data_IF_858521743435
#
_entry.id   IF_858521743435
#
_cell.length_a   1.000
_cell.length_b   1.000
_cell.length_c   1.000
_cell.angle_alpha   90.00
_cell.angle_beta   90.00
_cell.angle_gamma   90.00
#
_symmetry.space_group_name_H-M   'P 1'
#
loop_
_entity.id
_entity.type
_entity.pdbx_description
1 polymer ?
#
# COMPACT_ATOMS: atom_id res chain seq x y z
N UNK A 1 3.13 -31.63 -6.04
CA UNK A 1 2.78 -30.15 -6.02
C UNK A 1 2.33 -29.88 -4.61
N UNK A 2 2.99 -28.97 -4.00
CA UNK A 2 2.96 -28.68 -2.27
C UNK A 2 1.92 -27.65 -1.91
N UNK A 3 0.75 -27.97 -2.05
CA UNK A 3 -0.26 -27.47 -1.12
C UNK A 3 0.20 -26.24 -0.06
N UNK A 4 0.95 -25.50 -0.24
CA UNK A 4 1.45 -24.86 0.23
C UNK A 4 1.61 -23.13 0.45
N UNK A 5 0.43 -22.29 0.44
CA UNK A 5 0.01 -21.31 0.15
C UNK A 5 -1.15 -21.20 0.97
N UNK A 6 -1.06 -21.66 2.24
CA UNK A 6 -1.77 -21.11 2.97
C UNK A 6 -1.74 -19.32 4.02
N UNK A 7 -3.24 -19.30 3.67
CA UNK A 7 -3.58 -17.92 3.45
C UNK A 7 -3.23 -17.47 5.28
N UNK A 8 -2.41 -16.24 5.01
CA UNK A 8 -2.06 -15.75 6.58
C UNK A 8 -3.22 -14.75 7.02
N UNK A 9 -4.13 -15.42 7.80
CA UNK A 9 -5.70 -14.20 7.68
C UNK A 9 -5.17 -12.99 8.84
N UNK A 10 -4.00 -13.37 9.94
CA UNK A 10 -3.60 -12.29 10.81
C UNK A 10 -3.28 -11.17 9.61
N UNK A 11 -2.63 -10.62 8.62
CA UNK A 11 -2.67 -10.13 7.34
C UNK A 11 -3.76 -9.34 7.27
N UNK A 12 -4.57 -10.00 6.73
CA UNK A 12 -5.79 -9.20 5.93
C UNK A 12 -6.40 -8.14 7.43
N UNK A 13 -6.30 -8.63 8.99
CA UNK A 13 -6.82 -7.96 9.53
C UNK A 13 -6.31 -6.83 9.64
N UNK A 14 -4.76 -6.49 10.14
CA UNK A 14 -3.40 -5.52 10.06
C UNK A 14 -3.61 -5.01 9.09
N UNK A 15 -3.88 -5.84 7.55
CA UNK A 15 -4.16 -4.44 6.58
C UNK A 15 -5.41 -3.63 6.62
N UNK A 16 -6.40 -4.31 7.16
CA UNK A 16 -7.73 -2.58 7.42
C UNK A 16 -6.88 -2.35 8.15
N UNK A 17 -6.49 -2.96 9.62
CA UNK A 17 -6.24 -1.73 10.47
C UNK A 17 -5.14 -0.52 10.35
N UNK A 18 -4.14 -1.04 9.05
CA UNK A 18 -3.39 -0.50 8.09
C UNK A 18 -4.15 0.92 7.48
N UNK A 19 -5.21 0.34 6.57
CA UNK A 19 -6.23 1.24 5.84
C UNK A 19 -7.02 2.14 6.69
N UNK A 20 -7.18 1.93 8.21
CA UNK A 20 -8.22 3.03 8.95
C UNK A 20 -7.30 3.84 9.39
N UNK A 21 -5.90 3.21 9.78
CA UNK A 21 -4.92 4.75 9.91
C UNK A 21 -4.48 5.66 9.52
N UNK A 22 -4.32 4.93 7.96
CA UNK A 22 -4.22 5.87 6.56
C UNK A 22 -5.29 6.77 6.51
N UNK A 23 -6.76 6.35 6.64
CA UNK A 23 -7.96 7.53 6.72
C UNK A 23 -8.11 8.26 7.86
N UNK A 24 -7.53 8.04 8.97
CA UNK A 24 -7.51 8.89 10.13
C UNK A 24 -6.61 9.75 10.04
N UNK A 25 -4.90 9.76 9.47
CA UNK A 25 -4.46 10.36 8.69
C UNK A 25 -4.84 11.26 7.82
N UNK A 26 -5.20 10.80 7.32
CA UNK A 26 -5.90 12.04 5.42
C UNK A 26 -6.97 12.73 5.93
N UNK A 27 -7.73 12.23 7.10
CA UNK A 27 -9.08 13.04 7.96
C UNK A 27 -8.59 14.29 8.09
N UNK A 28 -7.37 14.10 9.27
CA UNK A 28 -6.68 15.35 9.40
C UNK A 28 -6.65 16.53 8.47
N UNK A 29 -5.44 16.05 7.20
CA UNK A 29 -5.13 17.00 6.27
C UNK A 29 -6.68 17.65 5.36
N UNK A 30 -7.69 17.04 5.30
CA UNK A 30 -8.70 17.17 4.64
C UNK A 30 -9.72 17.84 5.67
N UNK A 31 -9.93 17.68 6.74
CA UNK A 31 -11.10 18.26 8.05
C UNK A 31 -10.01 18.96 8.93
N UNK A 32 -9.10 19.04 9.09
CA UNK A 32 -8.33 20.15 9.36
C UNK A 32 -8.20 19.72 11.50
N UNK A 33 -8.92 18.37 11.64
CA UNK A 33 -8.98 17.87 13.05
C UNK A 33 -7.60 16.83 13.92
N UNK A 34 -7.23 17.07 14.34
CA UNK A 34 -5.75 15.83 14.47
C UNK A 34 -6.60 14.56 15.14
N UNK A 35 -6.52 13.34 14.39
CA UNK A 35 -6.88 12.13 15.35
C UNK A 35 -5.57 11.18 15.53
N UNK A 36 -4.48 10.90 14.87
CA UNK A 36 -2.94 10.05 14.75
C UNK A 36 -2.13 10.73 14.49
N UNK A 37 -1.05 10.80 14.97
CA UNK A 37 0.46 11.08 14.48
C UNK A 37 0.32 10.80 12.60
N UNK A 38 0.81 11.27 11.97
CA UNK A 38 1.63 11.16 10.52
C UNK A 38 2.24 10.28 10.33
N UNK A 39 2.96 9.67 11.37
CA UNK A 39 4.07 9.28 11.33
C UNK A 39 3.31 7.42 11.60
N UNK A 40 2.31 7.60 12.12
CA UNK A 40 1.46 6.05 11.89
C UNK A 40 1.13 5.58 10.55
N UNK A 41 0.38 6.43 9.82
CA UNK A 41 0.31 6.60 8.51
C UNK A 41 1.79 6.28 7.78
N UNK A 42 2.59 6.96 7.57
CA UNK A 42 3.78 7.07 6.72
C UNK A 42 4.32 5.29 7.19
N UNK A 43 4.52 4.90 8.21
CA UNK A 43 4.42 3.72 8.37
C UNK A 43 4.09 2.12 8.51
N UNK A 44 2.32 2.75 8.18
CA UNK A 44 1.89 1.97 7.82
C UNK A 44 1.81 1.47 6.44
N UNK A 45 2.06 2.85 5.56
CA UNK A 45 2.46 2.36 4.30
C UNK A 45 4.20 1.15 4.29
N UNK A 46 5.30 1.51 4.73
CA UNK A 46 6.06 0.60 4.95
C UNK A 46 5.81 -0.64 5.67
N UNK A 47 4.73 -0.98 6.02
CA UNK A 47 4.37 -1.78 6.69
C UNK A 47 3.37 -3.28 5.52
N UNK A 48 2.73 -2.20 4.32
CA UNK A 48 2.10 -2.84 3.56
C UNK A 48 3.73 -2.97 2.37
N UNK A 49 4.46 -2.09 2.16
CA UNK A 49 5.52 -2.75 1.08
C UNK A 49 6.29 -3.67 1.51
N UNK A 50 6.42 -4.03 3.04
CA UNK A 50 7.12 -5.13 3.68
C UNK A 50 6.62 -6.74 3.74
N UNK A 51 5.23 -6.67 3.91
CA UNK A 51 4.20 -7.66 3.66
C UNK A 51 4.21 -7.91 2.21
N UNK A 52 4.32 -6.78 1.38
CA UNK A 52 3.86 -7.05 -0.16
C UNK A 52 5.36 -7.89 -0.55
N UNK A 53 6.66 -7.94 -0.19
CA UNK A 53 7.52 -8.52 -0.46
C UNK A 53 7.40 -9.66 -0.05
N UNK A 54 7.20 -10.02 1.50
CA UNK A 54 7.42 -11.38 1.89
C UNK A 54 6.08 -12.32 1.16
N UNK A 55 4.62 -11.68 1.04
CA UNK A 55 3.56 -11.96 0.85
C UNK A 55 4.12 -12.94 -0.81
N UNK A 56 5.04 -12.28 -1.37
CA UNK A 56 5.20 -12.44 -3.17
C UNK A 56 6.39 -13.76 -3.30
N UNK A 57 7.80 -13.73 -2.37
CA UNK A 57 8.27 -14.30 -1.56
C UNK A 57 7.87 -15.69 -0.99
N UNK A 58 7.06 -15.60 -0.45
CA UNK A 58 6.67 -16.87 0.26
C UNK A 58 5.28 -17.46 -0.97
N UNK A 59 4.40 -16.87 -2.04
CA UNK A 59 3.60 -17.65 -2.96
C UNK A 59 4.69 -17.74 -3.93
N UNK A 60 5.83 -17.20 -4.13
CA UNK A 60 6.48 -17.70 -5.62
C UNK A 60 7.71 -17.79 -5.07
N UNK A 61 7.88 -18.98 -4.20
CA UNK A 61 9.35 -19.13 -3.86
C UNK A 61 10.33 -19.11 -4.79
N UNK A 62 10.33 -19.77 -6.33
CA UNK A 62 11.23 -19.63 -7.60
C UNK A 62 10.40 -19.35 -8.55
N UNK A 63 10.80 -18.54 -9.79
CA UNK A 63 9.72 -18.25 -10.94
C UNK A 63 10.73 -19.18 -12.04
N UNK A 64 10.37 -20.56 -12.59
CA UNK A 64 11.10 -21.27 -13.56
C UNK A 64 11.06 -20.25 -14.91
N UNK A 65 11.52 -19.54 -15.72
CA UNK A 65 11.69 -19.14 -16.81
C UNK A 65 10.52 -18.40 -17.08
N UNK A 66 10.99 -17.72 -18.56
CA UNK A 66 9.87 -16.60 -19.00
C UNK A 66 8.54 -16.98 -18.75
N UNK A 67 7.82 -17.91 -18.94
CA UNK A 67 6.22 -18.16 -19.00
C UNK A 67 5.66 -17.86 -17.70
N UNK A 68 6.46 -18.79 -16.37
CA UNK A 68 6.27 -18.42 -15.03
C UNK A 68 6.20 -16.89 -15.12
N UNK A 69 7.22 -16.26 -15.10
CA UNK A 69 7.41 -14.51 -14.91
C UNK A 69 6.57 -13.88 -15.48
N UNK A 70 6.08 -13.95 -17.08
CA UNK A 70 5.10 -13.13 -17.75
C UNK A 70 3.64 -13.74 -16.84
N UNK A 71 3.09 -15.17 -16.09
CA UNK A 71 1.76 -15.83 -15.60
C UNK A 71 2.50 -14.64 -14.59
N UNK A 72 3.12 -14.62 -13.70
CA UNK A 72 3.31 -13.60 -12.38
C UNK A 72 2.41 -12.69 -12.43
N UNK A 73 3.17 -11.51 -13.70
CA UNK A 73 3.02 -10.25 -13.98
C UNK A 73 1.53 -10.27 -14.10
N UNK A 74 0.64 -11.28 -14.85
CA UNK A 74 -0.48 -11.01 -15.59
C UNK A 74 -1.35 -11.38 -13.93
N UNK A 75 -0.77 -12.18 -13.44
CA UNK A 75 -1.61 -12.28 -11.66
C UNK A 75 -1.73 -10.85 -10.86
N UNK A 76 -0.47 -10.56 -11.30
CA UNK A 76 -0.39 -8.73 -10.51
C UNK A 76 -1.17 -7.93 -11.22
N UNK A 77 -1.16 -7.70 -12.28
CA UNK A 77 -2.39 -6.97 -12.86
C UNK A 77 -3.72 -6.96 -12.63
N UNK A 78 -4.28 -8.27 -12.34
CA UNK A 78 -5.26 -8.30 -12.20
C UNK A 78 -5.58 -8.37 -10.71
N UNK A 79 -4.39 -8.26 -9.58
CA UNK A 79 -4.69 -7.91 -8.33
C UNK A 79 -5.20 -6.64 -7.79
N UNK A 80 -4.53 -5.51 -8.71
CA UNK A 80 -4.35 -4.00 -8.52
C UNK A 80 -5.37 -3.14 -9.17
N UNK A 81 -5.19 -3.32 -10.70
CA UNK A 81 -5.68 -3.17 -11.60
C UNK A 81 -7.45 -2.25 -11.07
N UNK A 82 -7.85 -3.80 -11.06
CA UNK A 82 -9.73 -3.76 -11.44
C UNK A 82 -10.16 -2.48 -10.50
N UNK A 83 -9.39 -2.45 -9.11
CA UNK A 83 -9.88 -1.57 -7.97
C UNK A 83 -9.46 0.09 -8.18
N UNK A 84 -8.09 -0.14 -8.80
CA UNK A 84 -6.98 1.02 -8.95
C UNK A 84 -7.83 2.06 -10.35
N UNK A 85 -8.06 1.26 -11.04
CA UNK A 85 -8.76 1.51 -12.63
C UNK A 85 -10.05 2.70 -11.96
N UNK A 86 -10.52 1.86 -11.54
CA UNK A 86 -11.74 2.39 -10.66
C UNK A 86 -11.95 3.70 -9.77
N UNK A 87 -11.15 3.44 -9.01
CA UNK A 87 -10.57 4.76 -8.09
C UNK A 87 -10.10 5.77 -9.13
N UNK A 88 -9.84 5.67 -10.20
CA UNK A 88 -8.92 6.60 -11.05
C UNK A 88 -10.10 6.96 -11.79
N UNK A 89 -11.03 5.84 -12.49
CA UNK A 89 -12.26 6.73 -12.93
C UNK A 89 -13.29 7.67 -12.14
N UNK A 90 -13.12 7.52 -10.80
CA UNK A 90 -13.87 8.18 -9.93
C UNK A 90 -13.25 9.46 -9.49
N UNK A 91 -12.31 9.69 -9.36
CA UNK A 91 -11.14 10.47 -8.71
C UNK A 91 -10.78 11.27 -10.34
N UNK A 92 -10.46 11.17 -11.10
CA UNK A 92 -10.15 11.82 -12.21
C UNK A 92 -11.56 12.18 -13.21
N UNK A 93 -12.37 11.68 -12.70
CA UNK A 93 -14.01 12.53 -13.07
C UNK A 93 -14.45 13.42 -11.77
N UNK A 94 -14.01 13.20 -11.08
CA UNK A 94 -15.00 14.38 -9.94
C UNK A 94 -13.97 15.10 -9.92
N UNK A 95 -12.45 15.22 -9.90
CA UNK A 95 -11.53 16.53 -9.73
C UNK A 95 -11.60 17.52 -11.41
N UNK A 96 -11.82 16.96 -12.56
CA UNK A 96 -11.73 17.10 -13.98
C UNK A 96 -12.97 17.81 -14.21
N UNK A 97 -14.08 17.46 -13.40
CA UNK A 97 -15.64 17.77 -13.94
C UNK A 97 -15.68 19.34 -12.67
N UNK A 98 -15.12 18.95 -11.51
CA UNK A 98 -15.07 20.60 -10.61
C UNK A 98 -14.30 21.57 -10.73
N UNK A 99 -12.93 21.08 -11.38
CA UNK A 99 -12.10 22.02 -11.86
C UNK A 99 -12.82 22.61 -13.29
N UNK A 100 -13.38 22.19 -14.19
CA UNK A 100 -14.50 22.64 -15.13
C UNK A 100 -15.87 23.52 -14.58
N UNK A 101 -16.23 23.01 -13.23
CA UNK A 101 -17.03 24.05 -12.90
C UNK A 101 -16.48 25.73 -12.27
N UNK A 102 -15.39 25.44 -11.43
CA UNK A 102 -15.19 26.42 -10.98
C UNK A 102 -13.21 27.02 -10.62
N UNK A 103 -12.61 26.36 -11.72
CA UNK A 103 -11.34 26.66 -11.88
C UNK A 103 -10.40 26.10 -10.81
N UNK A 104 -9.55 27.31 -10.32
CA UNK A 104 -8.87 27.16 -9.22
C UNK A 104 -8.93 27.28 -8.20
N UNK A 105 -10.39 27.90 -7.77
CA UNK A 105 -11.04 27.74 -6.44
C UNK A 105 -11.32 26.21 -6.06
N UNK A 106 -11.63 24.98 -6.80
CA UNK A 106 -11.39 23.83 -6.58
C UNK A 106 -10.59 23.31 -5.47
N UNK A 107 -9.27 23.82 -5.68
CA UNK A 107 -8.36 23.10 -4.82
C UNK A 107 -8.50 23.24 -3.26
N UNK A 108 -9.14 24.91 -3.43
CA UNK A 108 -9.10 25.17 -2.21
C UNK A 108 -10.47 24.76 -1.51
N UNK A 109 -11.46 24.76 -2.48
CA UNK A 109 -13.09 24.23 -1.80
C UNK A 109 -12.57 22.87 -1.86
N UNK A 110 -12.45 22.08 -1.99
CA UNK A 110 -11.76 20.71 -1.88
C UNK A 110 -10.54 20.89 -0.61
N UNK A 111 -10.36 21.67 0.00
CA UNK A 111 -9.29 21.66 0.83
C UNK A 111 -8.00 20.88 0.52
N UNK A 112 -7.37 20.68 -0.41
CA UNK A 112 -6.21 20.56 -0.73
C UNK A 112 -4.99 21.21 -0.21
N UNK A 113 -4.24 20.60 0.40
CA UNK A 113 -2.79 21.43 0.80
C UNK A 113 -2.12 21.48 -0.06
N UNK A 114 -1.21 22.81 -0.08
CA UNK A 114 -0.94 23.30 -1.53
C UNK A 114 0.39 22.30 -1.74
N UNK A 115 1.00 21.79 -1.16
CA UNK A 115 2.09 20.78 -1.67
C UNK A 115 2.03 19.52 -2.29
N UNK A 116 0.51 19.62 -2.54
CA UNK A 116 0.09 18.24 -3.53
C UNK A 116 -0.50 18.72 -5.08
N UNK A 117 -0.26 20.28 -5.18
CA UNK A 117 -0.63 21.43 -6.32
C UNK A 117 0.48 22.43 -6.42
N UNK A 118 1.63 22.52 -6.04
CA UNK A 118 2.48 23.55 -5.86
C UNK A 118 3.46 23.53 -7.08
N UNK A 119 3.65 22.53 -7.93
CA UNK A 119 4.36 22.70 -9.86
C UNK A 119 3.17 22.00 -10.54
N UNK A 120 1.79 22.14 -10.16
CA UNK A 120 0.84 21.83 -11.41
C UNK A 120 0.68 22.94 -12.17
N UNK A 121 1.06 22.76 -13.68
CA UNK A 121 0.73 23.73 -14.74
C UNK A 121 -0.61 25.01 -14.55
N UNK A 122 0.03 26.45 -14.61
CA UNK A 122 -1.36 27.26 -13.90
C UNK A 122 -2.36 26.86 -15.36
N UNK A 123 -2.16 26.52 -16.26
CA UNK A 123 -3.39 26.75 -17.09
C UNK A 123 -3.65 24.68 -17.33
N UNK A 124 -4.34 24.34 -16.37
CA UNK A 124 -5.03 23.53 -17.05
C UNK A 124 -6.32 22.73 -17.70
N UNK A 125 -5.99 22.78 -19.15
CA UNK A 125 -6.94 22.87 -20.03
C UNK A 125 -7.08 21.26 -20.72
N UNK A 126 -8.17 21.15 -21.30
CA UNK A 126 -8.92 19.27 -21.53
C UNK A 126 -7.40 18.85 -21.89
N UNK A 127 -6.59 19.24 -22.57
CA UNK A 127 -5.48 18.12 -23.19
C UNK A 127 -4.36 17.90 -21.78
N UNK A 128 -4.28 19.01 -20.53
CA UNK A 128 -3.71 18.29 -19.22
C UNK A 128 -4.08 16.98 -18.63
N UNK A 129 -5.46 17.48 -18.89
CA UNK A 129 -6.76 15.95 -17.72
C UNK A 129 -6.31 15.43 -18.13
N UNK A 130 -6.41 14.71 -20.10
CA UNK A 130 -6.37 13.91 -20.67
C UNK A 130 -4.89 13.49 -20.34
N UNK A 131 -3.92 13.86 -20.90
CA UNK A 131 -2.40 12.99 -20.90
C UNK A 131 -2.40 12.60 -19.07
N UNK A 132 -2.78 13.10 -18.22
CA UNK A 132 -3.14 13.10 -16.56
C UNK A 132 -3.39 11.50 -16.34
N UNK A 133 -4.89 11.99 -16.85
CA UNK A 133 -5.57 10.72 -16.57
C UNK A 133 -4.87 9.18 -17.50
N UNK A 134 -4.68 9.58 -18.63
CA UNK A 134 -3.52 8.23 -19.10
C UNK A 134 -2.99 7.97 -18.25
N UNK A 135 -1.85 8.80 -18.01
CA UNK A 135 -0.65 8.69 -17.26
C UNK A 135 -0.81 7.45 -15.74
N UNK A 136 -1.79 8.46 -15.47
CA UNK A 136 -2.58 7.24 -13.33
C UNK A 136 -3.14 5.84 -14.41
N UNK A 137 -3.66 5.86 -15.75
CA UNK A 137 -4.00 4.48 -15.95
C UNK A 137 -2.77 3.90 -16.61
N UNK A 138 -1.49 4.20 -17.02
CA UNK A 138 -0.60 3.46 -17.61
C UNK A 138 0.60 3.17 -15.73
N UNK A 139 0.12 3.60 -15.03
CA UNK A 139 0.97 3.56 -13.52
C UNK A 139 2.32 4.60 -14.45
N UNK A 140 2.33 5.77 -14.94
CA UNK A 140 3.17 6.14 -15.08
C UNK A 140 3.31 7.87 -15.16
N UNK A 141 2.86 8.15 -13.98
CA UNK A 141 2.51 9.49 -13.01
C UNK A 141 3.86 9.83 -12.32
N UNK A 142 3.79 8.59 -11.86
CA UNK A 142 5.61 8.98 -11.15
C UNK A 142 6.99 9.25 -11.65
N UNK A 143 7.04 9.30 -12.87
CA UNK A 143 8.03 9.11 -13.96
C UNK A 143 7.95 10.54 -14.45
N UNK A 144 7.05 11.58 -13.99
CA UNK A 144 6.44 13.08 -14.64
C UNK A 144 7.85 13.67 -14.36
N UNK A 145 8.08 14.78 -15.17
CA UNK A 145 8.83 16.33 -14.86
C UNK A 145 7.89 17.09 -13.59
N UNK A 146 6.33 17.08 -13.81
CA UNK A 146 5.46 17.77 -12.38
C UNK A 146 5.46 16.60 -11.81
N UNK A 147 6.09 16.94 -10.19
CA UNK A 147 5.84 16.17 -8.85
C UNK A 147 4.75 15.66 -8.72
N UNK A 148 3.75 16.68 -8.50
CA UNK A 148 2.65 16.64 -7.71
C UNK A 148 1.93 15.92 -8.93
N UNK A 149 1.88 15.70 -9.98
CA UNK A 149 0.97 15.24 -10.74
C UNK A 149 0.36 13.51 -10.42
N UNK A 150 1.62 13.37 -9.34
CA UNK A 150 0.85 11.71 -9.20
C UNK A 150 -0.22 12.07 -7.63
N UNK A 151 -0.38 12.74 -7.58
CA UNK A 151 -1.67 12.88 -6.62
C UNK A 151 -2.33 13.70 -7.39
N UNK A 152 -3.04 14.00 -8.13
CA UNK A 152 -3.40 15.12 -8.23
C UNK A 152 -5.06 14.84 -8.59
N UNK A 153 -5.08 13.34 -9.04
CA UNK A 153 -6.43 12.91 -8.73
C UNK A 153 -6.59 12.17 -7.25
N UNK A 154 -5.97 11.03 -6.83
CA UNK A 154 -6.14 10.80 -5.82
C UNK A 154 -4.39 10.61 -4.94
N UNK A 155 -4.47 11.60 -4.12
CA UNK A 155 -3.02 11.63 -3.13
C UNK A 155 -2.55 10.44 -2.78
N UNK A 156 -2.91 8.96 -2.07
CA UNK A 156 -2.55 7.99 -1.58
C UNK A 156 -2.11 7.01 -3.15
N UNK A 157 -2.73 7.28 -4.38
CA UNK A 157 -2.94 6.18 -5.23
C UNK A 157 -1.21 5.74 -5.77
N UNK A 158 -0.15 7.13 -5.31
CA UNK A 158 1.56 6.83 -5.80
C UNK A 158 1.40 5.96 -5.32
N UNK A 159 1.26 5.11 -3.98
CA UNK A 159 1.73 3.79 -3.33
C UNK A 159 2.01 2.75 -4.17
N UNK A 160 0.56 2.56 -4.63
CA UNK A 160 -0.16 1.20 -5.54
C UNK A 160 0.91 1.40 -6.95
N UNK A 161 1.06 2.27 -7.01
CA UNK A 161 2.15 2.79 -8.59
C UNK A 161 3.30 2.01 -8.41
N UNK A 162 4.12 2.05 -6.90
CA UNK A 162 5.00 1.91 -6.12
C UNK A 162 5.37 0.02 -6.32
N UNK A 163 4.07 0.09 -5.91
CA UNK A 163 3.94 -1.70 -5.58
C UNK A 163 4.13 -2.28 -6.98
N UNK A 164 3.45 -1.46 -8.06
CA UNK A 164 3.27 -2.04 -9.43
C UNK A 164 4.77 -2.37 -9.97
N UNK A 165 5.71 -1.15 -9.44
CA UNK A 165 6.78 -0.85 -9.82
C UNK A 165 8.10 -2.23 -9.57
N UNK A 166 7.52 -2.37 -8.12
CA UNK A 166 8.12 -3.42 -7.14
C UNK A 166 8.15 -4.90 -7.71
N UNK A 167 7.02 -4.97 -8.56
CA UNK A 167 6.53 -6.09 -9.28
C UNK A 167 7.61 -6.41 -10.32
N UNK A 168 7.85 -5.65 -11.23
CA UNK A 168 9.00 -5.54 -12.11
C UNK A 168 9.66 -6.22 -11.60
N UNK A 169 10.43 -5.44 -10.18
CA UNK A 169 12.08 -5.83 -10.20
C UNK A 169 12.03 -6.95 -9.22
N UNK A 170 11.00 -7.04 -8.82
CA UNK A 170 10.60 -8.84 -7.85
C UNK A 170 11.42 -9.92 -8.59
N UNK A 171 11.25 -10.47 -9.48
CA UNK A 171 11.76 -11.51 -10.36
C UNK A 171 13.34 -11.50 -9.85
N UNK A 172 13.84 -10.27 -10.55
CA UNK A 172 15.00 -10.33 -10.26
C UNK A 172 15.78 -10.33 -8.85
N UNK A 173 15.16 -9.52 -7.81
CA UNK A 173 15.30 -9.79 -6.41
C UNK A 173 15.22 -10.83 -6.13
N UNK A 174 14.33 -11.68 -6.26
CA UNK A 174 14.54 -13.09 -5.91
C UNK A 174 15.28 -13.69 -6.42
N UNK A 175 16.46 -13.74 -7.58
CA UNK A 175 17.23 -14.37 -8.30
C UNK A 175 18.51 -14.14 -7.46
N UNK A 176 18.51 -12.28 -6.75
CA UNK A 176 19.86 -11.92 -5.80
C UNK A 176 19.80 -12.19 -4.66
N UNK A 177 18.67 -12.55 -3.78
CA UNK A 177 18.60 -12.79 -2.74
C UNK A 177 18.60 -14.77 -2.40
N UNK A 178 18.65 -15.28 -3.67
CA UNK A 178 18.31 -16.74 -3.75
C UNK A 178 19.95 -17.27 -3.14
N UNK A 179 20.96 -16.17 -2.49
CA UNK A 179 22.17 -16.41 -2.07
C UNK A 179 22.62 -16.49 -0.63
N UNK A 180 20.92 -15.98 -0.05
CA UNK A 180 20.93 -15.18 1.26
C UNK A 180 20.42 -16.63 2.28
N UNK A 181 21.40 -17.08 2.38
CA UNK A 181 20.64 -18.59 2.94
C UNK A 181 21.42 -18.64 4.85
N UNK A 182 21.77 -18.01 5.10
CA UNK A 182 22.01 -17.93 6.59
C UNK A 182 21.57 -16.65 7.27
N UNK A 183 21.50 -16.94 8.49
CA UNK A 183 20.37 -15.59 9.54
C UNK A 183 21.56 -14.59 9.10
N UNK A 184 23.05 -14.70 9.47
CA UNK A 184 23.88 -13.18 9.36
C UNK A 184 24.16 -13.15 8.01
N UNK A 185 24.04 -13.48 6.97
CA UNK A 185 23.36 -12.94 5.70
C UNK A 185 22.21 -12.32 5.70
N UNK A 186 20.97 -12.52 6.21
CA UNK A 186 19.87 -11.75 5.94
C UNK A 186 19.89 -10.78 7.05
N UNK A 187 20.62 -10.74 7.95
CA UNK A 187 21.22 -9.25 9.02
C UNK A 187 21.92 -8.43 8.24
N UNK A 188 22.98 -9.15 7.57
CA UNK A 188 24.32 -8.42 7.01
C UNK A 188 23.16 -7.40 5.60
N UNK A 189 22.35 -8.21 4.85
CA UNK A 189 21.73 -7.30 4.06
C UNK A 189 20.67 -6.50 4.23
N UNK A 190 19.76 -6.65 5.57
CA UNK A 190 18.99 -5.80 5.98
C UNK A 190 19.67 -4.66 6.78
N UNK A 191 21.05 -4.76 7.29
CA UNK A 191 21.55 -3.51 7.58
C UNK A 191 22.07 -2.77 6.26
N UNK A 192 22.73 -3.25 5.57
CA UNK A 192 23.40 -2.59 4.70
C UNK A 192 22.28 -1.79 3.77
N UNK A 193 20.98 -2.48 3.76
CA UNK A 193 19.78 -1.79 2.82
C UNK A 193 19.25 -0.57 4.01
N UNK A 194 19.46 -0.82 5.11
CA UNK A 194 18.92 0.22 6.02
C UNK A 194 19.85 1.56 6.42
N UNK A 195 21.29 1.21 6.23
CA UNK A 195 22.12 2.27 5.97
C UNK A 195 22.01 2.85 4.64
N UNK A 196 21.74 1.97 3.26
CA UNK A 196 21.35 2.39 1.56
C UNK A 196 20.14 3.45 2.00
N UNK A 197 19.34 3.01 2.45
CA UNK A 197 17.96 3.98 2.85
C UNK A 197 18.17 5.14 3.53
N UNK A 198 18.87 5.21 4.85
CA UNK A 198 19.35 6.47 5.11
C UNK A 198 20.15 7.13 4.07
N UNK A 199 21.27 6.59 3.51
CA UNK A 199 21.90 7.78 2.91
C UNK A 199 21.00 8.50 1.64
N UNK A 200 20.05 7.32 0.78
CA UNK A 200 18.90 7.83 0.07
C UNK A 200 18.29 9.32 0.58
N UNK A 201 17.85 8.79 1.88
CA UNK A 201 16.67 9.75 2.29
C UNK A 201 17.77 11.08 2.33
N UNK A 202 18.97 10.88 2.77
CA UNK A 202 19.78 12.10 3.29
C UNK A 202 19.96 12.94 1.54
N UNK A 203 20.32 12.16 0.60
CA UNK A 203 20.71 12.58 -0.64
C UNK A 203 19.32 13.38 -1.31
N UNK A 204 18.14 12.91 -1.00
CA UNK A 204 16.82 13.60 -1.55
C UNK A 204 16.17 14.42 -0.78
N UNK A 205 16.75 14.73 0.27
CA UNK A 205 16.38 15.62 1.47
C UNK A 205 16.77 16.89 0.68
N UNK A 206 15.29 17.81 0.37
CA UNK A 206 15.41 19.23 0.34
C UNK A 206 15.69 20.02 1.28
N UNK A 207 16.21 21.38 1.45
CA UNK A 207 16.30 22.20 2.16
C UNK A 207 14.96 22.70 2.55
N UNK A 208 14.97 22.63 3.94
CA UNK A 208 13.63 23.11 4.52
C UNK A 208 13.59 23.87 5.93
N UNK A 209 12.95 24.73 6.50
CA UNK A 209 13.05 24.95 7.88
C UNK A 209 12.34 24.14 8.68
N UNK A 210 11.05 23.36 8.19
CA UNK A 210 10.21 22.51 8.98
C UNK A 210 10.02 21.68 7.97
N UNK A 211 9.90 20.14 9.02
CA UNK A 211 9.36 19.56 8.23
C UNK A 211 8.17 18.82 8.71
N UNK A 212 7.30 18.16 8.13
CA UNK A 212 6.32 17.34 8.53
C UNK A 212 5.81 16.15 7.32
N UNK A 213 4.43 15.73 7.37
CA UNK A 213 3.72 15.14 6.41
C UNK A 213 3.68 15.71 4.72
N UNK A 214 3.64 17.28 5.05
CA UNK A 214 3.14 17.60 3.90
C UNK A 214 4.68 18.39 3.44
N UNK A 215 5.23 19.09 3.96
CA UNK A 215 6.29 20.02 4.11
C UNK A 215 7.18 18.62 3.62
N UNK A 216 7.87 17.70 3.69
CA UNK A 216 8.96 17.15 3.67
C UNK A 216 8.98 15.35 2.79
N UNK A 217 8.21 16.42 1.40
CA UNK A 217 8.83 15.69 0.59
C UNK A 217 8.45 14.94 -0.28
N UNK A 218 7.17 14.95 -1.12
CA UNK A 218 6.39 14.15 -2.15
C UNK A 218 7.96 13.43 -2.57
N UNK A 219 8.64 14.18 -3.18
CA UNK A 219 10.11 13.23 -3.93
C UNK A 219 10.82 11.96 -2.77
N UNK A 220 11.15 12.60 -1.64
CA UNK A 220 11.27 11.77 -0.88
C UNK A 220 10.42 10.11 -0.12
N UNK A 221 9.38 10.88 0.22
CA UNK A 221 8.42 9.88 0.61
C UNK A 221 7.47 9.43 -0.31
N UNK A 222 7.72 9.62 -1.55
CA UNK A 222 6.98 8.88 -2.68
C UNK A 222 8.04 8.24 -3.73
N UNK A 223 9.29 8.38 -3.29
CA UNK A 223 10.88 7.77 -4.01
C UNK A 223 10.57 6.08 -4.04
N UNK A 224 10.09 6.12 -5.42
CA UNK A 224 10.42 4.12 -5.43
C UNK A 224 11.44 3.72 -5.07
N UNK A 225 12.64 4.21 -5.45
CA UNK A 225 14.02 3.68 -4.76
C UNK A 225 13.93 3.81 -3.27
N UNK A 226 14.07 4.81 -2.43
CA UNK A 226 13.64 4.99 -1.01
C UNK A 226 12.49 3.19 -0.51
N UNK A 227 11.64 3.79 -1.14
CA UNK A 227 10.55 2.64 -1.24
C UNK A 227 10.68 0.78 -1.00
N UNK A 228 11.36 0.76 -2.17
CA UNK A 228 11.86 -0.49 -2.67
C UNK A 228 12.74 -1.31 -1.83
N UNK A 229 13.44 -0.72 -0.92
CA UNK A 229 13.84 -1.28 -0.08
C UNK A 229 13.20 -1.79 1.42
N UNK A 230 12.11 -1.15 1.55
CA UNK A 230 10.95 -1.41 2.53
C UNK A 230 10.74 -2.88 2.16
N UNK A 231 10.18 -2.87 0.68
CA UNK A 231 9.89 -4.44 -0.75
C UNK A 231 10.64 -5.23 -0.02
N UNK A 232 12.07 -5.07 -0.40
CA UNK A 232 13.16 -6.14 0.06
C UNK A 232 13.31 -6.37 1.42
N UNK A 233 13.03 -5.99 2.30
CA UNK A 233 13.21 -6.22 3.76
C UNK A 233 11.67 -7.11 3.71
N UNK A 234 10.94 -6.67 3.07
CA UNK A 234 9.64 -8.19 3.21
C UNK A 234 10.35 -9.52 2.37
N UNK A 235 11.09 -9.68 1.43
CA UNK A 235 11.44 -10.57 1.05
C UNK A 235 12.81 -10.93 1.76
N UNK A 236 13.19 -10.00 2.26
CA UNK A 236 14.34 -10.98 3.49
C UNK A 236 14.08 -11.66 4.74
N UNK A 237 12.38 -11.10 4.86
CA UNK A 237 12.03 -11.28 6.08
C UNK A 237 11.23 -13.29 5.83
N UNK A 238 11.18 -13.58 4.73
CA UNK A 238 10.77 -14.83 4.33
C UNK A 238 11.91 -15.17 4.15
N UNK A 239 13.31 -15.24 3.93
CA UNK A 239 14.51 -15.77 4.00
C UNK A 239 14.72 -15.95 5.73
N UNK A 240 14.51 -15.30 6.47
CA UNK A 240 14.13 -15.39 7.78
C UNK A 240 13.38 -16.80 8.33
N UNK A 241 12.12 -15.95 8.14
CA UNK A 241 10.90 -17.45 8.28
C UNK A 241 10.98 -18.99 7.94
N UNK A 242 11.81 -18.44 6.47
CA UNK A 242 12.31 -19.99 6.01
C UNK A 242 13.12 -20.88 6.49
N UNK A 243 14.14 -20.07 6.96
CA UNK A 243 15.20 -20.51 7.87
C UNK A 243 14.65 -21.39 9.18
N UNK A 244 13.56 -20.36 9.55
CA UNK A 244 13.46 -21.04 11.26
C UNK A 244 12.51 -21.67 10.97
N UNK A 245 11.90 -22.45 9.75
CA UNK A 245 11.26 -23.67 9.73
C UNK A 245 9.62 -22.98 9.91
N UNK A 246 8.73 -24.37 9.22
CA UNK A 246 7.18 -23.92 9.60
C UNK A 246 7.22 -25.24 10.84
N UNK A 247 7.41 -24.68 11.81
CA UNK A 247 6.81 -26.02 12.91
C UNK A 247 5.63 -26.00 13.38
N UNK A 248 4.83 -26.89 12.21
CA UNK A 248 3.66 -27.66 12.06
C UNK A 248 2.69 -28.03 13.59
N UNK A 249 3.85 -28.31 14.76
CA UNK A 249 3.64 -28.94 15.78
C UNK A 249 3.07 -28.07 16.74
N UNK A 250 3.31 -26.91 16.43
CA UNK A 250 2.78 -25.49 17.26
C UNK A 250 1.53 -24.94 17.46
N UNK A 251 0.95 -26.36 17.82
CA UNK A 251 -0.40 -26.01 17.86
C UNK A 251 -1.25 -24.99 19.25
N UNK A 252 -0.21 -24.03 19.87
CA UNK A 252 -1.00 -23.07 20.41
C UNK A 252 -0.25 -21.54 19.60
N UNK A 253 -1.57 -20.80 19.30
CA UNK A 253 -1.55 -19.27 19.04
C UNK A 253 -0.51 -18.50 20.34
N UNK A 254 0.77 -17.99 20.27
CA UNK A 254 1.72 -17.59 20.90
C UNK A 254 1.38 -15.62 20.92
N UNK A 255 0.49 -15.23 21.26
CA UNK A 255 0.42 -13.33 20.82
C UNK A 255 1.40 -12.76 21.68
N UNK A 256 1.79 -13.38 22.70
CA UNK A 256 2.98 -12.52 23.44
C UNK A 256 4.11 -11.85 22.25
N UNK A 257 4.81 -12.52 21.86
CA UNK A 257 5.72 -11.87 20.91
C UNK A 257 5.42 -10.59 19.95
N UNK A 258 3.84 -10.76 19.65
CA UNK A 258 2.92 -9.89 19.09
C UNK A 258 2.97 -8.69 19.65
N UNK A 259 2.27 -8.82 20.63
CA UNK A 259 2.29 -7.99 21.80
C UNK A 259 3.14 -7.38 22.06
N UNK A 260 4.22 -7.87 22.72
CA UNK A 260 5.49 -6.88 22.75
C UNK A 260 6.08 -6.28 21.52
N UNK A 261 5.79 -6.68 20.43
CA UNK A 261 6.56 -6.04 18.93
C UNK A 261 5.59 -5.22 18.87
N UNK A 262 3.62 -4.90 18.72
CA UNK A 262 3.25 -3.45 19.15
C UNK A 262 3.49 -3.31 20.25
N UNK A 263 3.81 -3.32 21.49
CA UNK A 263 4.47 -1.99 22.44
C UNK A 263 5.68 -1.45 21.75
N UNK A 264 6.65 -1.96 21.39
CA UNK A 264 8.47 -1.66 20.70
C UNK A 264 7.74 -0.76 19.78
N UNK A 265 6.65 -0.99 18.76
CA UNK A 265 6.22 -0.47 17.59
C UNK A 265 5.77 1.46 17.64
N UNK A 266 5.01 1.27 18.78
CA UNK A 266 4.11 2.15 18.96
C UNK A 266 5.50 3.19 20.58
N UNK A 267 5.97 2.39 21.06
CA UNK A 267 7.10 3.17 21.78
C UNK A 267 8.17 4.09 20.93
N UNK A 268 8.33 3.37 19.54
CA UNK A 268 9.67 3.91 18.90
C UNK A 268 8.61 5.16 17.80
N UNK A 269 7.24 4.92 17.81
CA UNK A 269 6.66 5.93 17.01
C UNK A 269 6.39 7.60 18.13
N UNK A 270 6.20 6.84 19.56
CA UNK A 270 6.09 8.05 20.12
C UNK A 270 7.27 8.57 20.57
N UNK A 271 8.45 7.76 20.47
CA UNK A 271 10.09 8.29 20.57
C UNK A 271 10.29 9.14 19.63
N UNK A 272 10.12 9.10 18.01
CA UNK A 272 10.36 9.61 16.96
C UNK A 272 9.26 10.38 16.80
N UNK A 273 8.25 10.59 17.07
CA UNK A 273 7.48 11.74 17.17
C UNK A 273 7.95 13.16 18.40
N UNK A 274 8.25 12.50 19.39
CA UNK A 274 8.72 13.86 20.16
C UNK A 274 10.41 13.94 20.81
N UNK A 275 10.86 13.03 20.15
CA UNK A 275 12.67 13.34 20.31
C UNK A 275 13.28 13.07 18.57
N UNK A 276 12.86 13.15 17.41
CA UNK A 276 13.32 13.16 16.31
C UNK A 276 13.52 13.59 15.28
N UNK A 277 13.85 14.33 14.41
CA UNK A 277 13.24 15.05 13.53
C UNK A 277 12.31 14.23 12.85
N UNK A 278 11.10 14.48 12.19
CA UNK A 278 9.93 14.20 11.62
C UNK A 278 10.90 13.24 10.36
N UNK A 279 11.64 13.63 9.43
CA UNK A 279 12.20 12.85 8.44
C UNK A 279 13.00 12.16 8.96
N UNK A 280 13.42 11.73 9.55
CA UNK A 280 13.59 10.13 10.01
C UNK A 280 13.12 9.79 10.92
N UNK A 281 12.25 10.35 11.95
CA UNK A 281 11.28 9.49 12.80
C UNK A 281 10.30 8.88 11.62
N UNK A 282 9.34 9.47 10.59
CA UNK A 282 9.06 8.54 10.14
C UNK A 282 9.24 7.58 8.90
N UNK A 283 10.38 7.28 8.70
CA UNK A 283 11.16 6.69 7.83
C UNK A 283 12.13 5.64 8.32
N UNK A 284 12.75 6.36 8.96
CA UNK A 284 14.37 5.64 9.24
C UNK A 284 13.78 4.82 10.99
N UNK A 285 14.04 5.23 12.04
CA UNK A 285 13.76 4.67 13.18
C UNK A 285 12.54 3.78 13.19
N UNK A 286 11.56 4.03 12.71
CA UNK A 286 10.32 2.95 12.42
C UNK A 286 10.48 1.81 11.72
N UNK A 287 11.37 1.50 10.91
CA UNK A 287 11.60 0.47 9.85
C UNK A 287 11.77 -0.72 10.39
N UNK A 288 12.98 -0.67 11.19
CA UNK A 288 13.39 -2.32 12.19
C UNK A 288 12.09 -2.80 13.57
N UNK A 289 11.54 -1.82 13.51
CA UNK A 289 10.30 -2.00 14.25
C UNK A 289 9.18 -2.65 13.75
N UNK A 290 8.76 -1.88 12.33
CA UNK A 290 7.72 -2.55 11.50
C UNK A 290 8.36 -4.22 10.88
N UNK A 291 9.18 -4.38 10.48
CA UNK A 291 9.90 -5.64 10.10
C UNK A 291 9.89 -6.69 11.23
N UNK A 292 10.18 -6.36 12.78
CA UNK A 292 10.01 -7.18 13.76
C UNK A 292 8.53 -7.33 13.88
N UNK A 293 7.71 -6.57 13.83
CA UNK A 293 5.96 -6.40 13.69
C UNK A 293 5.51 -7.51 12.68
N UNK A 294 5.83 -7.31 11.64
CA UNK A 294 5.99 -8.32 10.55
C UNK A 294 6.16 -9.65 10.82
N UNK A 295 7.32 -9.94 11.34
CA UNK A 295 8.00 -11.29 11.47
C UNK A 295 7.25 -12.02 12.20
N UNK A 296 6.76 -11.09 13.54
CA UNK A 296 5.64 -11.48 14.91
C UNK A 296 4.74 -12.04 14.48
N UNK A 297 4.27 -11.50 13.66
CA UNK A 297 2.57 -11.80 12.55
C UNK A 297 2.83 -13.18 12.13
N UNK A 298 3.70 -13.07 11.08
CA UNK A 298 4.14 -14.35 10.68
C UNK A 298 4.31 -15.22 11.04
N UNK A 299 4.85 -15.37 12.17
CA UNK A 299 5.28 -17.00 13.20
C UNK A 299 4.24 -17.03 14.18
N UNK A 300 2.76 -15.98 14.41
CA UNK A 300 1.71 -16.36 15.08
C UNK A 300 1.38 -17.53 14.35
N UNK A 301 1.52 -18.01 13.05
CA UNK A 301 0.58 -19.15 12.76
C UNK A 301 -0.31 -19.48 12.98
N UNK A 302 -1.74 -18.59 12.94
CA UNK A 302 -2.83 -18.24 13.07
C UNK A 302 -3.57 -18.62 12.20
N UNK A 303 -3.86 -20.16 11.58
CA UNK A 303 -5.20 -20.81 11.26
C UNK A 303 -6.50 -20.77 11.63
N UNK A 304 -7.11 -19.33 11.51
CA UNK A 304 -9.01 -19.25 11.53
C UNK A 304 -9.64 -20.25 10.52
N UNK A 305 -10.82 -20.87 11.21
CA UNK A 305 -11.75 -21.72 10.45
C UNK A 305 -13.10 -20.83 10.64
N UNK A 306 -14.05 -21.16 9.79
CA UNK A 306 -15.39 -20.67 9.82
C UNK A 306 -15.91 -19.30 9.45
N UNK A 307 -16.85 -18.98 10.44
CA UNK A 307 -16.95 -17.41 10.74
C UNK A 307 -15.53 -16.42 10.60
N UNK A 308 -14.49 -16.95 11.27
CA UNK A 308 -13.48 -15.53 11.51
C UNK A 308 -12.67 -15.70 10.42
N UNK A 309 -12.31 -17.00 9.46
CA UNK A 309 -12.27 -17.34 8.40
C UNK A 309 -12.57 -15.72 7.45
N UNK A 310 -13.98 -16.02 6.94
CA UNK A 310 -14.50 -15.43 6.54
C UNK A 310 -14.85 -13.86 6.74
N UNK A 311 -14.30 -13.59 8.34
CA UNK A 311 -14.44 -12.06 8.41
C UNK A 311 -12.79 -11.43 7.90
N UNK A 312 -11.67 -12.57 8.05
CA UNK A 312 -10.75 -11.91 7.92
C UNK A 312 -10.71 -11.88 6.58
N UNK A 313 -11.01 -12.94 5.54
CA UNK A 313 -11.11 -12.08 3.95
C UNK A 313 -11.97 -11.47 3.65
N UNK A 314 -13.22 -11.07 4.42
CA UNK A 314 -13.84 -9.66 4.32
C UNK A 314 -12.98 -8.46 4.11
N UNK A 315 -12.25 -8.26 5.72
CA UNK A 315 -11.54 -7.18 6.31
C UNK A 315 -10.44 -6.90 5.35
N UNK A 316 -9.66 -7.52 4.83
CA UNK A 316 -8.63 -7.95 3.98
C UNK A 316 -9.01 -7.44 2.51
N UNK A 317 -10.37 -7.75 1.94
CA UNK A 317 -11.04 -7.55 1.36
C UNK A 317 -11.17 -6.23 0.61
N UNK A 318 -11.93 -5.50 2.08
CA UNK A 318 -12.48 -4.04 2.10
C UNK A 318 -11.29 -3.11 2.32
N UNK A 319 -10.52 -3.70 2.90
CA UNK A 319 -8.86 -2.97 3.56
C UNK A 319 -8.41 -2.34 1.78
N UNK A 320 -8.38 -2.95 0.79
CA UNK A 320 -7.84 -2.96 -0.56
C UNK A 320 -8.87 -1.44 -1.13
N UNK A 321 -10.01 -1.87 -1.34
CA UNK A 321 -11.06 -0.61 -1.35
C UNK A 321 -11.38 0.50 -0.76
N UNK A 322 -11.24 0.62 0.36
CA UNK A 322 -11.00 1.68 1.73
C UNK A 322 -10.30 2.27 1.18
N UNK A 323 -8.39 1.88 0.95
CA UNK A 323 -7.48 2.28 0.53
C UNK A 323 -7.59 3.30 -0.37
N UNK A 324 -8.58 2.44 -2.13
CA UNK A 324 -8.74 3.57 -2.96
C UNK A 324 -9.10 4.54 -3.15
N UNK A 325 -10.72 4.00 -2.14
CA UNK A 325 -11.41 5.24 -2.43
C UNK A 325 -11.64 6.22 -1.13
N UNK A 326 -10.67 6.41 0.19
CA UNK A 326 -11.23 7.05 1.05
C UNK A 326 -10.83 8.91 0.23
N UNK A 327 -9.57 9.02 0.14
CA UNK A 327 -9.20 10.17 -0.43
C UNK A 327 -10.17 10.89 -1.37
N UNK A 328 -10.60 10.94 -2.64
CA UNK A 328 -11.66 10.93 -3.42
C UNK A 328 -12.78 11.07 -2.72
N UNK A 329 -12.95 9.97 -2.00
CA UNK A 329 -14.46 9.76 -1.36
C UNK A 329 -14.66 11.46 0.14
N UNK A 330 -13.61 11.39 0.61
CA UNK A 330 -13.75 12.42 1.99
C UNK A 330 -13.38 14.02 0.72
N UNK A 331 -12.46 13.99 -0.17
CA UNK A 331 -12.41 15.19 -0.66
C UNK A 331 -14.46 15.43 -1.50
N UNK A 332 -14.99 14.98 -1.38
CA UNK A 332 -16.35 14.66 -2.27
C UNK A 332 -17.17 15.43 -1.17
N UNK A 333 -16.99 14.71 0.54
CA UNK A 333 -17.93 14.93 0.83
C UNK A 333 -17.46 16.61 1.16
N UNK A 334 -16.44 17.04 1.46
CA UNK A 334 -15.73 18.27 1.43
C UNK A 334 -16.38 19.41 0.39
N UNK A 335 -16.00 19.01 -0.93
CA UNK A 335 -16.59 19.91 -1.93
C UNK A 335 -18.27 20.05 -1.73
N UNK A 336 -19.04 19.18 -1.44
CA UNK A 336 -19.77 19.16 -1.66
C UNK A 336 -20.76 19.38 -0.49
N UNK A 337 -20.06 19.83 0.66
CA UNK A 337 -20.48 20.00 1.85
C UNK A 337 -21.51 18.56 2.42
N UNK A 338 -21.02 17.68 2.17
CA UNK A 338 -22.08 16.39 2.32
C UNK A 338 -22.41 15.73 3.78
N UNK A 339 -21.20 16.44 4.62
CA UNK A 339 -21.35 16.39 6.20
C UNK A 339 -21.22 17.71 6.30
N UNK A 340 -22.20 18.82 7.41
CA UNK A 340 -21.61 19.70 7.63
C UNK A 340 -20.33 19.93 8.63
N UNK A 341 -19.78 20.82 8.21
CA UNK A 341 -18.58 21.05 9.08
C UNK A 341 -18.22 21.69 10.44
N UNK A 342 -19.60 22.02 10.86
CA UNK A 342 -19.89 22.36 12.49
C UNK A 342 -20.07 20.97 12.78
N UNK A 343 -20.58 20.21 12.61
CA UNK A 343 -20.61 18.63 13.30
C UNK A 343 -19.17 18.22 14.27
N UNK A 344 -19.19 17.82 15.29
CA UNK A 344 -18.30 17.81 16.15
C UNK A 344 -17.53 16.26 15.56
N UNK A 345 -16.11 16.64 15.49
CA UNK A 345 -15.56 15.09 14.81
C UNK A 345 -16.21 13.60 15.30
N UNK A 346 -16.48 13.78 17.09
CA UNK A 346 -17.63 12.40 17.45
C UNK A 346 -18.11 12.35 16.39
N UNK A 347 -18.81 12.92 15.82
CA UNK A 347 -19.82 12.91 15.41
C UNK A 347 -19.69 12.89 13.91
N UNK A 348 -18.70 13.51 13.25
CA UNK A 348 -18.64 13.80 11.96
C UNK A 348 -17.70 12.04 11.67
N UNK A 349 -16.50 12.31 11.70
CA UNK A 349 -15.68 10.72 11.80
C UNK A 349 -16.67 9.72 11.98
N UNK A 350 -17.22 9.28 12.38
CA UNK A 350 -17.58 8.24 12.56
C UNK A 350 -18.92 7.95 11.68
N UNK A 351 -19.79 9.13 10.89
CA UNK A 351 -20.81 8.77 10.13
C UNK A 351 -19.98 8.88 8.65
N UNK A 352 -18.68 9.52 8.44
CA UNK A 352 -17.68 9.30 7.97
C UNK A 352 -17.45 8.36 7.50
N UNK A 353 -16.89 7.38 8.33
CA UNK A 353 -16.23 6.03 8.34
C UNK A 353 -17.61 5.00 8.11
N UNK A 354 -18.45 5.15 8.58
CA UNK A 354 -19.89 4.19 8.18
C UNK A 354 -19.77 4.36 6.73
N UNK A 355 -20.13 5.94 5.93
CA UNK A 355 -20.55 5.59 4.47
C UNK A 355 -19.33 4.85 3.53
N UNK A 356 -17.79 5.20 4.07
CA UNK A 356 -16.66 4.79 3.47
C UNK A 356 -16.76 2.92 3.69
N UNK A 357 -17.02 2.32 4.66
CA UNK A 357 -17.06 1.38 4.93
C UNK A 357 -18.12 0.58 3.75
N UNK A 358 -19.33 1.59 3.66
CA UNK A 358 -20.58 0.96 2.94
C UNK A 358 -20.59 1.03 1.51
N UNK A 359 -20.00 2.14 1.01
CA UNK A 359 -19.75 2.28 -0.36
C UNK A 359 -18.51 1.06 -0.22
N UNK A 360 -17.17 1.05 0.37
CA UNK A 360 -16.05 0.44 -0.09
C UNK A 360 -16.41 -1.42 0.00
N UNK A 361 -18.12 -1.99 0.72
CA UNK A 361 -18.49 -2.85 0.84
C UNK A 361 -18.98 -3.22 -0.67
N UNK A 362 -20.05 -2.07 -1.31
CA UNK A 362 -20.33 -2.04 -2.58
C UNK A 362 -20.06 -2.52 -3.49
N UNK A 363 -18.74 -1.55 -3.85
CA UNK A 363 -17.62 -1.52 -4.92
C UNK A 363 -16.98 -2.75 -4.93
N UNK A 364 -16.62 -3.90 -3.50
CA UNK A 364 -15.85 -4.92 -2.97
C UNK A 364 -16.94 -5.69 -3.96
N UNK A 365 -18.10 -6.05 -3.58
CA UNK A 365 -19.11 -6.98 -3.61
C UNK A 365 -19.26 -7.32 -5.08
N UNK A 366 -19.74 -5.88 -5.41
CA UNK A 366 -20.15 -5.52 -7.09
C UNK A 366 -19.35 -5.33 -8.33
N UNK A 367 -18.21 -4.73 -7.70
CA UNK A 367 -17.60 -4.54 -8.83
C UNK A 367 -15.96 -5.24 -8.63
N UNK A 368 -15.49 -5.75 -8.02
CA UNK A 368 -13.95 -5.47 -7.64
C UNK A 368 -13.70 -6.91 -7.30
N UNK A 369 -14.55 -8.01 -6.61
CA UNK A 369 -14.50 -9.13 -6.55
C UNK A 369 -15.24 -10.02 -7.51
N UNK A 370 -15.99 -9.62 -8.44
CA UNK A 370 -16.42 -10.14 -9.89
C UNK A 370 -15.95 -10.43 -11.07
N UNK A 371 -14.66 -8.76 -11.12
CA UNK A 371 -14.29 -8.65 -11.85
C UNK A 371 -12.95 -9.57 -12.09
N UNK A 372 -12.63 -9.25 -10.98
CA UNK A 372 -11.23 -9.96 -10.63
C UNK A 372 -11.31 -11.84 -10.64
N UNK A 373 -12.17 -12.22 -10.20
CA UNK A 373 -12.54 -13.79 -10.23
C UNK A 373 -12.37 -13.78 -11.79
N UNK A 374 -13.51 -12.91 -12.56
CA UNK A 374 -13.72 -13.12 -14.50
C UNK A 374 -12.59 -13.20 -14.69
N UNK A 375 -11.41 -12.06 -14.40
CA UNK A 375 -10.15 -12.06 -14.76
C UNK A 375 -9.23 -13.44 -14.72
N UNK A 376 -9.46 -13.75 -13.76
CA UNK A 376 -8.38 -15.11 -13.26
C UNK A 376 -9.20 -16.42 -13.73
N UNK A 377 -9.98 -16.25 -14.10
CA UNK A 377 -11.07 -17.92 -14.38
C UNK A 377 -10.67 -17.61 -15.95
N UNK A 378 -10.98 -16.40 -16.76
CA UNK A 378 -10.20 -16.48 -18.40
C UNK A 378 -8.89 -16.83 -18.26
N UNK A 379 -7.65 -16.32 -17.78
CA UNK A 379 -6.56 -16.30 -17.53
C UNK A 379 -6.11 -18.02 -17.49
N UNK A 380 -6.72 -18.41 -16.22
CA UNK A 380 -6.13 -19.88 -15.97
C UNK A 380 -6.86 -20.75 -17.53
N UNK A 381 -8.29 -20.49 -17.72
CA UNK A 381 -8.58 -21.38 -19.04
C UNK A 381 -8.18 -21.21 -20.19
N UNK A 382 -7.61 -20.13 -20.96
CA UNK A 382 -6.12 -20.09 -21.65
C UNK A 382 -5.01 -20.49 -21.53
N UNK A 383 -4.64 -20.74 -20.32
CA UNK A 383 -3.60 -21.42 -19.99
C UNK A 383 -4.10 -22.63 -20.13
N UNK A 384 -4.59 -23.28 -19.69
CA UNK A 384 -5.75 -24.78 -19.84
C UNK A 384 -5.62 -25.25 -21.64
N UNK A 385 -5.83 -24.36 -22.23
CA UNK A 385 -6.49 -24.52 -23.65
C UNK A 385 -4.79 -24.30 -24.29
N UNK A 386 -3.76 -23.56 -23.80
CA UNK A 386 -2.72 -23.29 -24.70
C UNK A 386 -1.59 -24.49 -24.22
N UNK A 387 -1.94 -25.10 -23.16
CA UNK A 387 -1.09 -26.38 -22.57
C UNK A 387 -2.09 -27.47 -22.97
N UNK A 388 -2.99 -27.66 -23.34
CA UNK A 388 -3.79 -28.53 -23.81
C UNK A 388 -3.45 -28.90 -25.40
N UNK A 389 -3.25 -27.59 -26.10
CA UNK A 389 -2.58 -27.81 -27.26
C UNK A 389 -1.16 -28.16 -27.99
N UNK A 390 -0.45 -28.08 -25.98
CA UNK A 390 0.80 -28.11 -26.10
C UNK A 390 1.25 -29.31 -24.95
N UNK A 391 0.21 -30.65 -25.11
CA UNK A 391 0.49 -32.04 -24.50
C UNK A 391 -0.79 -32.74 -24.13
N UNK A 392 -1.27 -33.68 -24.42
CA UNK A 392 -1.57 -35.18 -23.63
C UNK A 392 -0.93 -34.90 -22.50
N UNK A 393 -1.21 -35.37 -21.25
CA UNK A 393 -0.65 -35.07 -19.85
C UNK A 393 -0.52 -34.00 -19.15
N UNK A 394 -0.84 -33.46 -17.83
CA UNK A 394 -2.11 -34.20 -17.28
C UNK A 394 -2.29 -32.96 -16.49
N UNK A 395 -3.12 -33.67 -15.35
CA UNK A 395 -3.76 -32.42 -14.43
C UNK A 395 -3.30 -31.62 -13.34
#
# INVERSE_FOLDING_TARGET
MVDNSQKIAVLDVFRFIGAVIVVLVHYELIFGQFIVWGALGTTALSWFFMVSGFVLSYVYPSLSGWAATKQFYKFRIIRIYPAYAFAILVSSTFVWLSYLSVGEAFFVEAHRPFQITYDLPELKDTSFFLIATLRHYLFTQSISSIETLKLLFNGPLWSLVLEAYFYLCFPLFLILLRKVTTYMRVFAVFIAGYLMQFGLIAFFLPEAEYYDLATLNVPVYTNPIIRFVEFVFGMLIYRLFALSGIDKDKGKVNLIPLLISIVVYLFVIWFGENYVPYQYSSFFVAIPAVAVLVYCMLNLQWYPKGATLKLCELLGGLSYIIYCLHWPFMEMVQYFNLLPESWPYQLHLPVLASILIGISYLVYHFLEFPLRRKMYKLLIKKNKECNGACKSSLL
#
